data_IF_749984571647
#
_entry.id   IF_749984571647
#
_cell.length_a   1.000
_cell.length_b   1.000
_cell.length_c   1.000
_cell.angle_alpha   90.00
_cell.angle_beta   90.00
_cell.angle_gamma   90.00
#
_symmetry.space_group_name_H-M   'P 1'
#
loop_
_entity.id
_entity.type
_entity.pdbx_description
1 polymer ?
#
# COMPACT_ATOMS: atom_id res chain seq x y z
N UNK A 1 30.03 -64.32 -52.81
CA UNK A 1 29.22 -63.16 -52.82
C UNK A 1 28.88 -62.18 -51.26
N UNK A 2 30.55 -61.50 -51.55
CA UNK A 2 30.17 -60.13 -50.35
C UNK A 2 29.21 -59.52 -50.57
N UNK A 3 27.54 -59.08 -49.54
CA UNK A 3 27.06 -57.87 -49.50
C UNK A 3 27.98 -56.68 -48.45
N UNK A 4 27.97 -55.69 -48.61
CA UNK A 4 28.89 -54.72 -48.06
C UNK A 4 27.32 -54.00 -47.66
N UNK A 5 27.23 -53.74 -46.06
CA UNK A 5 26.44 -52.47 -45.27
C UNK A 5 26.79 -51.27 -45.17
N UNK A 6 25.84 -50.33 -45.60
CA UNK A 6 26.45 -49.07 -45.79
C UNK A 6 25.58 -48.35 -44.33
N UNK A 7 26.54 -48.14 -42.99
CA UNK A 7 25.94 -47.45 -41.96
C UNK A 7 25.58 -45.84 -42.57
N UNK A 8 24.24 -45.43 -42.52
CA UNK A 8 24.17 -44.01 -42.47
C UNK A 8 24.36 -43.61 -41.01
N UNK A 9 24.86 -42.35 -40.66
CA UNK A 9 25.21 -41.82 -39.66
C UNK A 9 24.46 -41.18 -39.33
N UNK A 10 23.20 -40.52 -38.53
CA UNK A 10 22.36 -39.10 -38.67
C UNK A 10 23.17 -38.46 -37.35
N UNK A 11 23.98 -37.26 -37.82
CA UNK A 11 23.94 -36.27 -37.13
C UNK A 11 23.00 -35.25 -36.60
N UNK A 12 22.40 -35.65 -35.21
CA UNK A 12 21.40 -34.82 -34.75
C UNK A 12 21.96 -33.16 -33.77
N UNK A 13 21.73 -32.35 -35.16
CA UNK A 13 21.94 -30.84 -34.42
C UNK A 13 21.05 -30.72 -33.23
N UNK A 14 21.76 -30.91 -32.17
CA UNK A 14 20.61 -30.06 -30.91
C UNK A 14 21.05 -28.76 -31.17
N UNK A 15 19.77 -27.72 -31.31
CA UNK A 15 19.61 -26.92 -31.14
C UNK A 15 19.62 -26.07 -29.46
N UNK A 16 20.17 -26.27 -29.27
CA UNK A 16 20.17 -25.42 -27.22
C UNK A 16 19.76 -23.61 -27.92
N UNK A 17 18.36 -24.00 -27.76
CA UNK A 17 17.60 -22.52 -27.48
C UNK A 17 17.48 -22.24 -25.87
N UNK A 18 18.96 -21.13 -26.14
CA UNK A 18 18.69 -19.92 -24.86
C UNK A 18 17.74 -19.43 -24.68
N UNK A 19 16.73 -19.73 -23.51
CA UNK A 19 16.03 -18.17 -23.28
C UNK A 19 17.26 -17.27 -22.89
N UNK A 20 16.83 -16.45 -23.70
CA UNK A 20 17.26 -15.01 -23.21
C UNK A 20 15.91 -14.23 -22.34
N UNK A 21 17.03 -14.23 -21.24
CA UNK A 21 16.09 -13.65 -19.85
C UNK A 21 16.04 -11.80 -20.50
N UNK A 22 14.48 -11.76 -20.88
CA UNK A 22 14.51 -10.35 -20.64
C UNK A 22 15.17 -9.36 -19.63
N UNK A 23 16.12 -8.49 -19.56
CA UNK A 23 16.39 -8.05 -18.36
C UNK A 23 15.17 -7.11 -17.51
N UNK A 24 14.87 -7.16 -16.43
CA UNK A 24 14.24 -6.46 -15.89
C UNK A 24 14.06 -4.88 -16.32
N UNK A 25 13.29 -4.49 -16.15
CA UNK A 25 13.04 -2.62 -16.19
C UNK A 25 13.36 -2.49 -15.45
N UNK A 26 14.62 -1.30 -15.39
CA UNK A 26 14.96 -0.08 -14.03
C UNK A 26 14.28 1.41 -14.89
N UNK A 27 13.60 1.88 -13.83
CA UNK A 27 13.38 3.42 -13.73
C UNK A 27 14.44 4.17 -13.94
N UNK A 28 14.59 5.37 -13.52
CA UNK A 28 15.91 6.59 -13.24
C UNK A 28 16.63 5.87 -12.22
N UNK A 29 17.84 6.50 -11.77
CA UNK A 29 18.20 6.47 -11.03
C UNK A 29 17.48 6.83 -9.42
N UNK A 30 17.39 6.27 -8.60
CA UNK A 30 16.79 6.18 -6.68
C UNK A 30 18.16 6.50 -6.36
N UNK A 31 17.74 7.51 -5.03
CA UNK A 31 18.80 7.52 -4.02
C UNK A 31 18.81 6.55 -2.84
N UNK A 32 19.34 5.99 -2.21
CA UNK A 32 18.80 5.29 -0.94
C UNK A 32 18.68 5.56 0.23
N UNK A 33 17.90 5.24 0.67
CA UNK A 33 17.77 5.02 2.26
C UNK A 33 17.48 3.99 3.06
N UNK A 34 17.82 3.84 4.48
CA UNK A 34 17.57 2.52 5.17
C UNK A 34 16.79 2.28 6.49
N UNK A 35 15.46 1.21 6.64
CA UNK A 35 15.04 1.16 7.76
C UNK A 35 15.85 1.29 9.01
N UNK A 36 14.98 2.10 9.93
CA UNK A 36 15.66 2.11 11.42
C UNK A 36 15.21 1.26 12.40
N UNK A 37 13.81 0.81 11.76
CA UNK A 37 13.32 -0.66 13.01
C UNK A 37 12.19 -1.10 10.98
N UNK A 38 12.12 -2.24 11.67
CA UNK A 38 11.29 -3.61 11.24
C UNK A 38 10.67 -4.00 12.24
N UNK A 39 9.44 -4.71 11.66
CA UNK A 39 8.38 -5.59 12.37
C UNK A 39 8.92 -7.38 12.18
N UNK A 40 8.53 -7.59 13.39
CA UNK A 40 8.91 -9.38 13.01
C UNK A 40 8.28 -9.99 11.54
N UNK A 41 8.68 -11.26 11.04
CA UNK A 41 7.73 -11.65 10.29
C UNK A 41 6.33 -11.87 10.66
N UNK A 42 5.52 -11.76 9.51
CA UNK A 42 4.49 -12.32 9.59
C UNK A 42 4.00 -13.53 9.61
N UNK A 43 3.03 -14.11 10.35
CA UNK A 43 2.80 -15.53 10.77
C UNK A 43 2.56 -16.21 9.21
N UNK A 44 2.25 -16.04 8.37
CA UNK A 44 2.26 -16.65 6.97
C UNK A 44 3.53 -16.74 6.24
N UNK A 45 4.26 -18.16 6.23
CA UNK A 45 5.51 -18.08 5.97
C UNK A 45 5.68 -18.95 4.49
N UNK A 46 6.54 -18.50 3.23
CA UNK A 46 6.26 -19.16 2.01
C UNK A 46 5.10 -18.35 0.96
N UNK A 47 4.82 -17.51 1.80
CA UNK A 47 3.60 -16.60 0.51
C UNK A 47 3.55 -15.60 0.68
N UNK A 48 3.04 -14.65 -0.48
CA UNK A 48 2.69 -13.75 -0.67
C UNK A 48 1.17 -13.35 0.65
N UNK A 49 1.65 -12.25 1.59
CA UNK A 49 0.87 -12.58 3.05
C UNK A 49 1.09 -10.97 3.53
N UNK A 50 2.25 -10.48 3.84
CA UNK A 50 2.28 -9.34 4.09
C UNK A 50 1.29 -8.39 3.11
N UNK A 51 0.59 -7.35 3.46
CA UNK A 51 0.26 -6.23 2.16
C UNK A 51 0.58 -5.14 2.84
N UNK A 52 -0.60 -4.30 3.24
CA UNK A 52 -0.38 -3.05 3.35
C UNK A 52 -0.73 -2.42 4.98
N UNK A 53 0.23 -1.15 5.61
CA UNK A 53 0.37 -0.72 6.58
C UNK A 53 -0.15 0.40 6.99
N UNK A 54 -1.11 0.81 7.93
CA UNK A 54 -2.08 1.89 8.40
C UNK A 54 -1.04 2.38 10.05
N UNK A 55 -1.18 3.85 9.85
CA UNK A 55 -0.39 4.49 11.01
C UNK A 55 -1.32 5.23 12.27
N UNK A 56 -1.44 4.93 13.10
CA UNK A 56 -2.22 5.49 14.02
C UNK A 56 -1.35 6.22 15.02
N UNK A 57 -1.18 7.47 14.74
CA UNK A 57 -0.78 8.29 15.67
C UNK A 57 -1.77 8.61 16.73
N UNK A 58 -0.31 9.01 17.74
CA UNK A 58 -1.14 9.41 19.46
C UNK A 58 -1.05 11.44 19.10
N UNK A 59 -1.26 11.77 19.40
CA UNK A 59 -1.55 13.26 19.47
C UNK A 59 -1.04 13.55 20.70
N UNK A 60 -0.94 12.86 22.08
CA UNK A 60 -0.74 13.40 23.39
C UNK A 60 0.71 12.77 23.79
N UNK A 61 0.96 11.17 23.17
CA UNK A 61 2.26 11.19 23.12
C UNK A 61 2.85 10.05 21.81
N UNK A 62 3.62 11.33 20.65
CA UNK A 62 3.76 10.60 19.81
C UNK A 62 4.73 9.05 19.78
N UNK A 63 5.25 9.07 20.31
CA UNK A 63 6.65 8.03 20.29
C UNK A 63 5.40 6.01 20.76
N UNK A 64 3.99 6.49 21.29
CA UNK A 64 3.14 5.47 21.88
C UNK A 64 2.14 5.57 20.45
N UNK A 65 2.68 6.07 19.54
CA UNK A 65 1.98 5.33 18.45
C UNK A 65 1.86 4.50 17.53
N UNK A 66 0.86 3.67 16.92
CA UNK A 66 0.80 2.01 16.96
C UNK A 66 0.80 2.05 15.21
N UNK A 67 0.80 1.05 14.97
CA UNK A 67 0.58 0.71 13.49
C UNK A 67 -0.33 -0.49 13.17
N UNK A 68 -0.77 -0.91 12.69
CA UNK A 68 -1.64 -1.68 11.82
C UNK A 68 -0.94 -2.36 10.27
N UNK A 69 -0.40 -4.02 10.15
CA UNK A 69 -0.38 -4.49 9.30
C UNK A 69 -1.02 -5.84 8.58
N UNK A 70 -1.62 -5.94 7.80
CA UNK A 70 -2.25 -6.93 6.86
C UNK A 70 -1.12 -8.20 6.80
N UNK A 71 -1.59 -9.39 7.38
CA UNK A 71 -1.19 -10.41 6.78
C UNK A 71 -2.52 -11.26 5.61
N UNK A 72 -2.69 -11.24 4.45
CA UNK A 72 -3.74 -11.75 3.76
C UNK A 72 -4.32 -12.86 4.05
N UNK A 73 -3.20 -14.10 4.59
CA UNK A 73 -4.13 -15.35 4.96
C UNK A 73 -4.25 -15.64 6.13
N UNK A 74 -3.48 -15.04 7.39
CA UNK A 74 -4.12 -14.48 8.65
C UNK A 74 -5.11 -13.66 9.27
N UNK A 75 -4.24 -12.48 8.94
CA UNK A 75 -5.30 -11.75 9.35
C UNK A 75 -4.76 -10.09 9.85
N UNK A 76 -5.13 -9.20 10.73
CA UNK A 76 -4.44 -7.90 11.27
C UNK A 76 -3.30 -8.22 12.42
N UNK A 77 -2.00 -7.37 12.37
CA UNK A 77 -1.06 -7.51 13.05
C UNK A 77 -1.02 -5.59 13.95
N UNK A 78 -1.20 -5.75 15.00
CA UNK A 78 -0.59 -4.21 15.43
C UNK A 78 0.37 -4.44 16.23
N UNK A 79 1.56 -2.96 15.79
CA UNK A 79 2.67 -3.24 16.29
C UNK A 79 2.93 -1.90 16.65
N UNK A 80 3.64 -1.62 17.37
CA UNK A 80 4.39 -0.12 18.38
C UNK A 80 5.45 -0.01 17.38
N UNK A 81 6.14 1.82 17.38
CA UNK A 81 7.20 2.29 16.67
C UNK A 81 8.06 1.88 16.57
N UNK A 82 8.52 0.61 17.28
CA UNK A 82 9.84 -0.38 17.59
C UNK A 82 9.64 -1.59 17.05
N UNK A 83 8.96 -1.72 16.37
CA UNK A 83 8.47 -3.04 15.47
C UNK A 83 7.81 -3.92 16.41
N UNK A 84 8.11 -4.11 17.76
CA UNK A 84 7.04 -4.84 18.55
C UNK A 84 5.49 -4.95 18.50
N UNK A 85 5.17 -6.67 18.37
CA UNK A 85 3.96 -6.52 17.77
C UNK A 85 3.25 -6.62 19.01
N UNK A 86 2.29 -6.10 19.42
CA UNK A 86 1.37 -5.77 20.81
C UNK A 86 -0.03 -6.74 20.60
N UNK A 87 -0.45 -6.60 18.97
CA UNK A 87 -1.89 -7.87 19.15
C UNK A 87 -1.89 -8.72 17.85
N UNK A 88 -2.68 -9.45 17.67
CA UNK A 88 -2.80 -10.21 16.56
C UNK A 88 -4.57 -10.67 16.33
N UNK A 89 -5.78 -10.11 15.47
CA UNK A 89 -6.59 -10.60 15.30
C UNK A 89 -7.04 -11.26 13.70
N UNK A 90 -6.98 -12.60 14.10
CA UNK A 90 -7.72 -13.51 13.18
C UNK A 90 -8.25 -13.22 11.84
N UNK A 91 -7.97 -12.95 10.87
CA UNK A 91 -9.28 -12.49 9.93
C UNK A 91 -8.70 -12.86 8.53
N UNK A 92 -8.65 -14.31 8.26
CA UNK A 92 -8.10 -14.46 6.61
C UNK A 92 -8.90 -14.07 5.45
N UNK A 93 -8.26 -13.14 4.56
CA UNK A 93 -8.78 -13.03 3.35
C UNK A 93 -8.58 -11.51 3.25
N UNK A 94 -7.89 -10.72 4.38
CA UNK A 94 -7.86 -9.33 4.13
C UNK A 94 -7.20 -8.99 2.89
N UNK A 95 -7.05 -8.05 2.57
CA UNK A 95 -5.64 -6.85 1.68
C UNK A 95 -5.21 -5.69 2.18
N UNK A 96 -5.79 -4.40 1.21
CA UNK A 96 -5.63 -3.80 2.16
C UNK A 96 -5.95 -2.99 3.57
N UNK A 97 -5.57 -2.09 4.31
CA UNK A 97 -6.20 -1.55 5.50
C UNK A 97 -5.44 -0.11 5.74
N UNK A 98 -6.88 0.67 6.01
CA UNK A 98 -6.95 1.79 7.03
C UNK A 98 -7.41 2.03 8.16
N UNK A 99 -7.13 3.36 8.79
CA UNK A 99 -7.44 3.89 9.88
C UNK A 99 -8.05 5.41 10.41
N UNK A 100 -9.10 5.21 10.83
CA UNK A 100 -9.64 6.51 11.27
C UNK A 100 -10.16 6.98 12.49
N UNK A 101 -9.57 7.66 13.53
CA UNK A 101 -9.86 8.40 14.64
C UNK A 101 -11.11 8.68 14.56
N UNK A 102 -12.27 8.52 15.71
CA UNK A 102 -13.99 8.39 15.79
C UNK A 102 -14.25 9.00 17.09
N UNK A 103 -15.67 9.64 16.65
CA UNK A 103 -15.87 10.24 18.13
C UNK A 103 -15.79 9.34 19.67
N UNK A 104 -15.42 9.56 20.43
CA UNK A 104 -15.64 9.30 21.73
C UNK A 104 -14.17 8.52 21.92
N UNK A 105 -13.12 8.95 21.24
CA UNK A 105 -11.20 8.31 21.35
C UNK A 105 -11.36 7.10 20.90
N UNK A 106 -11.86 6.88 20.00
CA UNK A 106 -11.66 5.32 19.37
C UNK A 106 -11.39 5.43 18.01
N UNK A 107 -10.95 4.02 17.96
CA UNK A 107 -10.15 4.43 15.86
C UNK A 107 -10.62 3.22 15.56
N UNK A 108 -11.39 3.26 14.22
CA UNK A 108 -12.03 2.61 13.18
C UNK A 108 -10.73 2.09 12.03
N UNK A 109 -10.99 0.64 12.18
CA UNK A 109 -9.87 0.07 11.40
C UNK A 109 -10.56 -0.57 10.11
N UNK A 110 -10.68 -0.19 9.40
CA UNK A 110 -11.15 -0.96 7.96
C UNK A 110 -10.03 -1.50 7.36
N UNK A 111 -10.39 -2.66 6.38
CA UNK A 111 -9.39 -3.61 6.16
C UNK A 111 -10.46 -4.34 4.54
N UNK A 112 -10.15 -4.14 3.28
CA UNK A 112 -10.96 -5.02 2.23
C UNK A 112 -10.31 -6.50 2.58
N UNK A 113 -11.62 -6.77 2.48
CA UNK A 113 -12.23 -7.85 2.69
C UNK A 113 -12.15 -8.74 1.23
N UNK A 114 -11.35 -9.92 0.64
CA UNK A 114 -11.55 -10.63 -0.75
C UNK A 114 -11.59 -12.02 -0.17
N UNK A 115 -12.20 -12.54 1.07
CA UNK A 115 -12.53 -14.13 1.12
C UNK A 115 -14.16 -14.07 0.43
N UNK A 116 -14.83 -13.45 -0.20
CA UNK A 116 -15.40 -13.33 -1.57
C UNK A 116 -14.88 -12.76 -2.28
N UNK A 117 -15.03 -13.39 -3.51
CA UNK A 117 -13.92 -12.88 -4.61
C UNK A 117 -15.23 -12.19 -5.56
N UNK A 118 -16.44 -12.41 -5.11
CA UNK A 118 -17.27 -11.92 -6.09
C UNK A 118 -18.43 -10.46 -5.47
N UNK A 119 -17.68 -10.12 -4.42
CA UNK A 119 -18.44 -9.32 -3.37
C UNK A 119 -17.24 -8.59 -2.65
N UNK A 120 -17.09 -7.33 -3.14
CA UNK A 120 -16.15 -6.25 -2.17
C UNK A 120 -17.22 -6.28 -0.90
N UNK A 121 -16.21 -6.44 -0.19
CA UNK A 121 -16.69 -6.23 1.47
C UNK A 121 -15.52 -5.63 1.88
N UNK A 122 -16.12 -4.81 3.49
CA UNK A 122 -15.37 -3.74 4.53
C UNK A 122 -15.32 -4.68 5.71
N UNK A 123 -14.18 -4.93 6.01
CA UNK A 123 -13.98 -5.41 7.52
C UNK A 123 -13.47 -4.59 8.32
N UNK A 124 -14.35 -4.31 9.57
CA UNK A 124 -14.17 -3.11 10.27
C UNK A 124 -13.99 -4.12 11.74
N UNK A 125 -12.90 -3.17 12.48
CA UNK A 125 -12.70 -3.32 14.25
C UNK A 125 -12.06 -2.44 14.31
N UNK A 126 -12.36 -2.39 15.74
CA UNK A 126 -11.88 -1.36 16.78
C UNK A 126 -10.67 -1.22 16.95
N UNK A 127 -10.01 -0.76 17.36
CA UNK A 127 -8.31 -0.47 17.74
C UNK A 127 -8.84 -0.26 19.49
N UNK A 128 -8.11 -0.63 20.19
CA UNK A 128 -8.10 0.01 21.85
C UNK A 128 -6.43 0.32 21.40
N UNK A 129 -6.28 1.38 21.59
CA UNK A 129 -5.12 2.62 21.22
C UNK A 129 -4.27 2.37 22.93
N UNK A 130 -4.60 2.00 24.12
CA UNK A 130 -4.13 1.62 25.27
C UNK A 130 -3.30 0.29 24.69
N UNK A 131 -4.29 -0.63 24.97
CA UNK A 131 -3.12 -1.95 24.63
C UNK A 131 -2.94 -2.27 22.69
N UNK A 132 -3.39 -1.58 22.19
CA UNK A 132 -3.04 -2.22 20.98
C UNK A 132 -4.00 -3.26 20.43
N UNK A 133 -4.95 -3.74 20.78
CA UNK A 133 -5.91 -4.65 20.40
C UNK A 133 -6.61 -4.54 19.86
N UNK A 134 -7.50 -5.15 18.47
CA UNK A 134 -8.14 -4.88 18.13
C UNK A 134 -9.30 -6.06 18.10
N UNK A 135 -10.53 -5.46 18.05
CA UNK A 135 -11.70 -5.78 18.23
C UNK A 135 -12.73 -5.82 17.16
N UNK A 136 -13.23 -7.00 16.60
CA UNK A 136 -14.44 -7.23 14.89
C UNK A 136 -15.21 -6.32 15.55
N UNK A 137 -15.70 -5.25 14.60
CA UNK A 137 -16.80 -4.43 14.41
C UNK A 137 -18.04 -5.00 13.19
N UNK A 138 -17.87 -5.40 12.64
CA UNK A 138 -18.46 -6.01 11.47
C UNK A 138 -18.00 -6.11 10.09
N UNK A 139 -18.74 -6.27 8.98
CA UNK A 139 -18.93 -6.08 7.85
C UNK A 139 -20.06 -5.61 6.88
N UNK A 140 -19.26 -4.37 6.25
CA UNK A 140 -20.23 -3.86 5.40
C UNK A 140 -20.04 -4.76 3.54
N UNK A 141 -20.82 -4.63 3.05
CA UNK A 141 -21.21 -4.92 1.56
C UNK A 141 -20.88 -3.97 0.77
N UNK A 142 -19.88 -3.71 -0.18
CA UNK A 142 -19.88 -2.33 -1.12
C UNK A 142 -20.40 -2.62 -2.57
N UNK A 143 -20.51 -3.56 -2.51
CA UNK A 143 -20.34 -3.91 -4.44
C UNK A 143 -19.85 -5.59 -4.91
N UNK A 144 -20.21 -5.34 -6.63
CA UNK A 144 -19.22 -6.69 -7.05
C UNK A 144 -18.30 -6.64 -7.46
N UNK A 145 -17.24 -7.50 -7.69
CA UNK A 145 -16.17 -7.41 -7.82
C UNK A 145 -15.43 -7.98 -6.50
N UNK A 146 -13.55 -8.11 -6.47
CA UNK A 146 -12.64 -8.57 -5.76
C UNK A 146 -12.53 -7.68 -4.51
N UNK A 147 -12.46 -7.43 -3.68
CA UNK A 147 -11.67 -6.33 -2.64
C UNK A 147 -10.46 -6.73 -2.85
N UNK A 148 -9.95 -5.03 -2.90
CA UNK A 148 -8.14 -4.80 -3.00
C UNK A 148 -7.94 -3.34 -2.36
N UNK A 149 -7.59 -2.03 -2.92
CA UNK A 149 -7.49 -0.97 -2.56
C UNK A 149 -8.25 -0.79 -1.16
N UNK A 150 -7.89 0.10 -0.24
CA UNK A 150 -8.92 0.77 0.57
C UNK A 150 -8.12 2.17 0.98
N UNK A 151 -8.71 3.22 1.04
CA UNK A 151 -9.01 4.57 1.99
C UNK A 151 -9.99 5.25 2.38
N UNK A 152 -9.61 5.96 3.57
CA UNK A 152 -10.35 6.56 4.20
C UNK A 152 -10.55 8.13 4.63
N UNK A 153 -11.35 8.92 4.35
CA UNK A 153 -11.44 10.40 5.11
C UNK A 153 -12.63 10.66 5.77
N UNK A 154 -12.07 11.58 6.76
CA UNK A 154 -12.95 12.62 7.35
C UNK A 154 -14.04 13.07 6.25
N UNK A 155 -15.16 13.32 6.39
CA UNK A 155 -16.08 14.47 5.14
C UNK A 155 -15.78 15.88 5.57
N UNK A 156 -15.30 16.56 4.67
CA UNK A 156 -14.72 17.99 4.91
C UNK A 156 -16.43 18.55 5.03
N UNK A 157 -16.08 19.73 6.54
CA UNK A 157 -17.18 20.26 6.91
C UNK A 157 -18.56 19.94 7.39
N UNK A 158 -18.72 19.35 8.58
CA UNK A 158 -20.36 18.94 8.66
C UNK A 158 -20.92 17.80 8.05
N UNK A 159 -20.36 17.34 7.21
CA UNK A 159 -20.74 15.94 6.29
C UNK A 159 -20.59 14.71 7.80
N UNK A 160 -21.68 13.72 7.69
CA UNK A 160 -22.12 13.14 8.83
C UNK A 160 -21.54 11.79 8.22
N UNK A 161 -20.72 10.85 9.34
CA UNK A 161 -20.15 9.19 9.23
C UNK A 161 -18.49 9.79 8.08
N UNK A 162 -18.32 8.44 7.79
CA UNK A 162 -16.67 8.27 7.26
C UNK A 162 -17.11 8.05 5.98
N UNK A 163 -16.40 8.36 5.25
CA UNK A 163 -16.35 7.77 3.20
C UNK A 163 -14.69 7.10 3.54
N UNK A 164 -15.32 5.99 3.40
CA UNK A 164 -14.35 4.80 2.85
C UNK A 164 -14.65 4.80 0.96
N UNK A 165 -13.01 4.85 0.38
CA UNK A 165 -13.34 4.25 -1.04
C UNK A 165 -12.67 2.77 -1.11
N UNK A 166 -13.30 2.31 -2.00
CA UNK A 166 -12.52 0.76 -2.41
C UNK A 166 -12.24 0.67 -3.75
N UNK A 167 -10.66 0.58 -4.01
CA UNK A 167 -10.30 0.15 -5.39
C UNK A 167 -10.33 -1.25 -5.74
N UNK A 168 -11.26 -2.21 -5.83
CA UNK A 168 -11.49 -3.45 -6.55
C UNK A 168 -10.46 -3.86 -7.75
N UNK A 169 -10.13 -5.22 -7.85
CA UNK A 169 -9.24 -5.42 -8.66
C UNK A 169 -9.56 -5.25 -10.27
N UNK A 170 -11.22 -5.11 -10.58
CA UNK A 170 -11.88 -4.94 -11.40
C UNK A 170 -11.78 -3.29 -12.17
N UNK A 171 -10.61 -2.59 -11.29
CA UNK A 171 -11.10 -0.78 -11.96
C UNK A 171 -12.60 0.01 -10.89
N UNK A 172 -13.17 -0.97 -10.85
CA UNK A 172 -14.46 -0.09 -10.37
C UNK A 172 -14.11 0.63 -8.97
N UNK A 173 -14.53 2.05 -8.89
CA UNK A 173 -14.34 3.08 -7.41
C UNK A 173 -15.68 3.47 -6.96
N UNK A 174 -15.47 2.58 -6.06
CA UNK A 174 -16.91 2.29 -5.05
C UNK A 174 -16.26 3.62 -3.88
N UNK A 175 -17.34 4.50 -3.18
CA UNK A 175 -17.73 5.20 -2.17
C UNK A 175 -18.25 4.83 -1.75
N UNK A 176 -18.54 4.32 -0.31
CA UNK A 176 -18.92 4.55 0.68
C UNK A 176 -19.02 5.01 2.09
N UNK A 177 -20.28 5.90 2.09
CA UNK A 177 -20.64 6.47 3.29
C UNK A 177 -20.99 5.66 4.46
N UNK A 178 -19.85 5.77 5.72
CA UNK A 178 -20.19 4.49 6.96
C UNK A 178 -20.69 5.24 8.15
N UNK A 179 -21.74 4.86 9.08
CA UNK A 179 -22.37 5.67 10.24
C UNK A 179 -22.46 4.45 10.71
N UNK A 180 -22.69 5.43 12.46
CA UNK A 180 -22.48 4.51 13.24
C UNK A 180 -23.61 4.75 14.12
N UNK A 181 -24.54 3.84 14.70
CA UNK A 181 -26.03 4.24 15.70
C UNK A 181 -25.75 2.76 16.62
N UNK A 182 -25.77 3.30 17.65
CA UNK A 182 -25.69 1.90 19.07
C UNK A 182 -24.49 1.13 18.55
N UNK A 183 -23.23 1.26 18.13
CA UNK A 183 -22.41 0.76 18.22
C UNK A 183 -22.23 -0.65 16.50
N UNK A 184 -23.20 0.17 16.25
CA UNK A 184 -23.68 -0.95 14.68
C UNK A 184 -23.04 0.19 13.36
N UNK A 185 -22.18 -0.42 12.41
CA UNK A 185 -21.78 0.26 11.85
C UNK A 185 -22.26 0.15 10.36
N UNK A 186 -23.07 0.99 9.66
CA UNK A 186 -23.90 0.76 7.95
C UNK A 186 -23.33 1.40 7.10
N UNK A 187 -23.35 1.13 5.94
CA UNK A 187 -22.53 1.68 5.00
C UNK A 187 -23.72 2.09 3.63
N UNK A 188 -23.44 3.20 3.21
CA UNK A 188 -24.07 3.46 1.62
C UNK A 188 -23.53 3.70 0.79
N UNK A 189 -23.12 3.08 -0.58
CA UNK A 189 -22.61 2.81 -1.70
C UNK A 189 -22.53 3.33 -2.64
N UNK A 190 -22.35 3.95 -3.37
CA UNK A 190 -22.19 4.27 -4.89
C UNK A 190 -21.11 4.02 -5.65
N UNK A 191 -21.25 3.90 -7.02
CA UNK A 191 -20.02 3.72 -7.74
C UNK A 191 -19.57 5.54 -8.24
N UNK A 192 -18.14 5.69 -7.57
CA UNK A 192 -17.78 6.80 -7.93
C UNK A 192 -17.38 7.38 -9.33
N UNK A 193 -16.53 6.23 -10.06
CA UNK A 193 -15.30 6.04 -10.88
C UNK A 193 -15.74 4.97 -11.64
N UNK A 194 -14.68 4.27 -13.08
CA UNK A 194 -14.18 3.58 -13.37
C UNK A 194 -12.95 4.01 -13.80
N UNK A 195 -11.94 3.07 -13.85
CA UNK A 195 -10.75 2.60 -14.72
C UNK A 195 -10.46 1.86 -15.36
N UNK A 196 -9.37 1.22 -16.41
CA UNK A 196 -9.75 0.41 -17.50
C UNK A 196 -9.28 -0.94 -16.42
N UNK A 197 -8.43 -0.80 -15.74
CA UNK A 197 -8.01 -2.44 -15.13
C UNK A 197 -7.57 -2.33 -13.84
N UNK A 198 -7.02 -3.46 -12.95
CA UNK A 198 -6.96 -3.67 -12.04
C UNK A 198 -6.17 -2.56 -10.93
N UNK A 199 -6.69 -1.94 -9.80
CA UNK A 199 -6.66 -1.03 -9.04
C UNK A 199 -6.00 -1.88 -7.54
N UNK A 200 -4.72 -1.32 -6.81
CA UNK A 200 -4.31 -1.26 -5.69
C UNK A 200 -4.56 0.30 -4.87
N UNK A 201 -3.65 0.84 -5.11
CA UNK A 201 -2.74 1.93 -3.86
C UNK A 201 -4.44 2.90 -3.93
N UNK A 202 -4.40 3.30 -2.78
CA UNK A 202 -5.53 4.52 -2.89
C UNK A 202 -5.37 5.21 -1.55
N UNK A 203 -5.26 6.40 -2.13
CA UNK A 203 -4.84 7.48 -0.88
C UNK A 203 -5.70 8.59 -0.74
N UNK A 204 -6.81 9.31 0.17
CA UNK A 204 -7.54 10.35 -0.22
C UNK A 204 -7.24 11.66 -0.02
N UNK A 205 -6.76 12.86 -0.54
CA UNK A 205 -6.63 14.25 0.09
C UNK A 205 -7.69 15.04 0.89
N UNK A 206 -8.13 15.22 1.87
CA UNK A 206 -9.54 15.39 2.11
C UNK A 206 -9.32 17.31 1.93
N UNK A 207 -7.76 17.99 1.98
CA UNK A 207 -7.85 19.15 1.77
C UNK A 207 -7.91 20.08 0.62
N UNK A 208 -8.07 18.99 -1.01
CA UNK A 208 -8.47 19.27 -2.01
C UNK A 208 -9.44 18.62 -2.55
N UNK A 209 -10.13 17.36 -1.93
CA UNK A 209 -11.14 16.50 -2.63
C UNK A 209 -10.94 15.80 -3.67
N UNK A 210 -9.58 15.61 -3.60
CA UNK A 210 -8.70 14.88 -4.46
C UNK A 210 -8.31 13.42 -3.78
N UNK A 211 -8.95 11.76 -4.52
CA UNK A 211 -8.73 10.41 -4.61
C UNK A 211 -7.35 10.02 -5.74
N UNK A 212 -6.55 9.77 -4.48
CA UNK A 212 -5.43 9.58 -5.87
C UNK A 212 -5.57 7.45 -5.79
N UNK A 213 -5.49 6.85 -7.05
CA UNK A 213 -6.14 5.67 -7.35
C UNK A 213 -4.68 5.35 -8.30
N UNK A 214 -4.03 4.13 -7.74
CA UNK A 214 -3.14 3.18 -8.64
C UNK A 214 -3.98 1.95 -9.30
N UNK A 215 -3.50 2.21 -10.42
CA UNK A 215 -3.93 1.69 -11.64
C UNK A 215 -2.82 0.74 -12.45
N UNK A 216 -2.85 -0.70 -11.50
CA UNK A 216 -1.02 -1.10 -11.46
C UNK A 216 -0.17 -1.15 -13.32
N UNK A 217 -1.23 -1.46 -14.24
CA UNK A 217 -0.39 -1.46 -15.28
C UNK A 217 -0.71 0.24 -16.31
N UNK A 218 -1.05 1.12 -15.20
CA UNK A 218 -1.32 2.30 -15.96
C UNK A 218 -0.63 3.51 -15.64
N UNK A 219 -0.52 3.72 -14.18
CA UNK A 219 0.10 4.67 -13.35
C UNK A 219 -0.92 5.15 -12.36
N UNK A 220 -0.92 6.64 -11.94
CA UNK A 220 -1.60 7.41 -10.71
C UNK A 220 -3.08 8.32 -11.52
N UNK A 221 -4.22 7.59 -11.00
CA UNK A 221 -5.35 8.53 -11.39
C UNK A 221 -5.86 9.72 -10.00
N UNK A 222 -5.73 10.87 -10.66
CA UNK A 222 -6.72 11.93 -9.28
C UNK A 222 -7.97 11.78 -10.28
N UNK A 223 -9.01 11.85 -8.80
CA UNK A 223 -10.25 11.73 -9.18
C UNK A 223 -10.68 12.31 -8.07
N UNK A 224 -11.75 13.18 -8.56
CA UNK A 224 -12.27 13.97 -7.87
C UNK A 224 -13.50 13.60 -6.82
N UNK A 225 -13.17 13.43 -5.49
CA UNK A 225 -14.04 12.49 -4.44
C UNK A 225 -15.79 12.53 -4.44
N UNK A 226 -16.19 13.98 -5.11
CA UNK A 226 -17.73 14.02 -4.85
C UNK A 226 -18.25 13.41 -6.41
N UNK A 227 -17.64 14.54 -7.88
CA UNK A 227 -18.47 14.16 -9.09
C UNK A 227 -17.84 12.71 -9.56
N UNK A 228 -16.61 11.77 -9.43
CA UNK A 228 -15.80 11.05 -9.77
C UNK A 228 -14.98 11.66 -11.30
N UNK A 229 -15.40 12.50 -11.65
CA UNK A 229 -14.43 13.38 -12.08
C UNK A 229 -12.94 12.66 -12.45
N UNK A 230 -12.17 12.32 -12.99
CA UNK A 230 -10.94 11.37 -13.20
C UNK A 230 -9.70 11.82 -14.45
N UNK A 231 -8.65 11.99 -13.69
CA UNK A 231 -7.29 12.88 -14.87
C UNK A 231 -6.05 11.69 -14.59
N UNK A 232 -5.75 11.26 -15.49
CA UNK A 232 -4.16 10.60 -15.24
C UNK A 232 -2.74 11.29 -15.20
N UNK A 233 -2.63 11.46 -13.89
CA UNK A 233 -1.68 12.06 -13.62
C UNK A 233 -0.31 11.92 -13.56
N UNK A 234 -0.01 10.94 -13.65
CA UNK A 234 1.24 9.70 -13.60
C UNK A 234 1.02 8.67 -14.69
N UNK A 235 1.81 8.46 -15.16
CA UNK A 235 1.24 7.29 -16.17
C UNK A 235 3.36 6.56 -16.06
N UNK A 236 3.14 5.22 -16.03
CA UNK A 236 4.03 4.63 -16.48
C UNK A 236 4.71 4.88 -17.90
N UNK A 237 6.08 5.26 -17.37
CA UNK A 237 6.62 5.50 -18.25
C UNK A 237 8.32 4.95 -18.36
N UNK A 238 8.22 3.62 -17.81
CA UNK A 238 9.59 2.81 -17.12
C UNK A 238 10.62 4.05 -16.79
N UNK A 239 10.28 5.68 -16.79
CA UNK A 239 11.90 6.01 -16.26
C UNK A 239 11.17 6.30 -14.49
N UNK A 240 10.10 6.98 -14.22
CA UNK A 240 9.60 7.31 -12.87
C UNK A 240 8.96 6.25 -12.39
N UNK A 241 8.11 5.93 -12.78
CA UNK A 241 6.78 4.89 -12.35
C UNK A 241 7.08 3.66 -13.70
N UNK A 242 7.75 2.40 -12.80
CA UNK A 242 7.84 1.03 -13.55
C UNK A 242 6.52 -0.09 -12.73
N UNK A 243 5.90 -0.29 -13.55
CA UNK A 243 4.68 -1.74 -13.60
C UNK A 243 5.06 -2.44 -12.39
N UNK A 244 4.37 -3.03 -10.89
CA UNK A 244 2.95 -2.59 -11.49
C UNK A 244 3.10 -1.34 -10.12
N UNK A 245 2.10 -0.48 -9.97
CA UNK A 245 2.19 0.35 -9.51
C UNK A 245 0.63 0.50 -8.16
N UNK A 246 1.69 0.09 -7.51
CA UNK A 246 0.98 -0.42 -6.38
C UNK A 246 0.85 0.66 -5.05
N UNK A 247 1.17 0.72 -3.82
CA UNK A 247 0.66 1.47 -2.78
C UNK A 247 0.97 2.52 -2.84
N UNK A 248 0.11 3.84 -2.21
CA UNK A 248 0.10 5.06 -2.49
C UNK A 248 -0.16 5.92 -1.23
N UNK A 249 0.87 7.18 -0.97
CA UNK A 249 0.79 7.42 0.24
C UNK A 249 0.93 9.46 0.35
N UNK A 250 0.49 10.04 1.27
CA UNK A 250 0.93 11.57 0.96
C UNK A 250 1.58 12.35 2.47
N UNK A 251 2.04 12.97 1.90
CA UNK A 251 2.69 13.71 3.28
C UNK A 251 2.35 15.44 2.53
N UNK A 252 0.88 15.80 3.37
CA UNK A 252 0.43 17.02 3.45
C UNK A 252 1.25 18.07 3.80
N UNK A 253 1.49 19.13 3.15
CA UNK A 253 2.05 20.45 3.97
C UNK A 253 1.01 21.42 3.07
N UNK A 254 0.80 22.32 3.96
CA UNK A 254 0.19 23.58 3.59
C UNK A 254 -1.44 23.53 3.23
N UNK A 255 -2.05 24.02 2.35
CA UNK A 255 -3.50 24.08 1.62
C UNK A 255 -3.75 22.68 0.68
N UNK A 256 -2.49 23.16 -0.09
CA UNK A 256 -2.72 21.65 -1.36
C UNK A 256 -1.31 20.90 -1.85
N UNK A 257 -0.35 21.49 -1.30
CA UNK A 257 1.01 21.16 -1.16
C UNK A 257 0.99 19.55 -0.74
N UNK A 258 2.82 19.59 -0.84
CA UNK A 258 3.36 18.08 0.49
C UNK A 258 3.70 17.19 -0.91
N UNK A 259 4.15 16.03 -0.76
CA UNK A 259 3.99 14.65 -1.49
C UNK A 259 3.15 14.09 -1.68
N UNK A 260 3.14 13.60 -2.63
CA UNK A 260 2.50 11.68 -3.14
C UNK A 260 3.57 10.51 -3.51
N UNK A 261 3.53 9.43 -3.18
CA UNK A 261 4.82 8.92 -2.87
C UNK A 261 3.67 7.47 -3.44
N UNK A 262 4.41 6.97 -4.64
CA UNK A 262 3.75 5.70 -5.16
C UNK A 262 4.83 4.69 -5.40
N UNK A 263 4.67 3.38 -4.59
CA UNK A 263 5.50 2.23 -4.89
C UNK A 263 5.17 1.70 -6.42
N UNK A 264 6.83 2.01 -6.91
CA UNK A 264 7.10 1.53 -8.03
C UNK A 264 7.66 -0.30 -8.76
N UNK A 265 6.63 -1.34 -7.84
CA UNK A 265 6.77 -2.48 -7.46
C UNK A 265 7.84 -3.28 -8.60
N UNK A 266 7.91 -2.68 -9.49
CA UNK A 266 8.45 -3.50 -10.98
C UNK A 266 10.23 -3.46 -11.11
N UNK A 267 10.51 -2.12 -10.07
CA UNK A 267 11.98 -1.83 -9.95
C UNK A 267 11.95 -1.42 -8.60
N UNK A 268 11.40 -2.17 -7.63
CA UNK A 268 11.85 -1.89 -6.07
C UNK A 268 11.62 -0.69 -5.90
N UNK A 269 11.27 0.37 -6.24
CA UNK A 269 11.65 1.66 -5.96
C UNK A 269 10.67 2.39 -5.34
N UNK A 270 10.41 3.84 -4.56
CA UNK A 270 9.18 4.34 -4.72
C UNK A 270 9.67 6.16 -5.03
N UNK A 271 8.51 6.28 -6.00
CA UNK A 271 8.37 7.63 -6.69
C UNK A 271 7.93 8.50 -6.10
N UNK A 272 8.61 9.55 -5.86
CA UNK A 272 8.02 10.66 -4.90
C UNK A 272 7.89 12.10 -6.23
N UNK A 273 6.51 12.70 -5.78
CA UNK A 273 6.12 13.68 -6.65
C UNK A 273 5.26 14.88 -5.51
N UNK A 274 5.72 16.14 -6.79
CA UNK A 274 4.80 17.10 -5.68
C UNK A 274 3.76 17.48 -5.54
N UNK A 275 2.89 18.09 -4.89
CA UNK A 275 1.77 18.59 -5.19
C UNK A 275 1.74 19.88 -5.04
N UNK A 276 0.66 20.54 -5.46
CA UNK A 276 -0.41 19.70 -6.13
C UNK A 276 -0.35 19.31 -8.06
N UNK A 277 0.55 19.69 -8.29
CA UNK A 277 0.40 19.64 -9.71
C UNK A 277 1.38 17.40 -10.28
N UNK A 278 1.37 17.11 -9.15
CA UNK A 278 2.20 15.81 -9.47
C UNK A 278 3.11 15.40 -9.89
N UNK A 279 4.25 16.52 -9.71
CA UNK A 279 5.50 16.83 -10.74
C UNK A 279 6.68 16.00 -10.01
N UNK A 280 7.20 14.65 -10.94
CA UNK A 280 7.98 14.25 -10.34
C UNK A 280 9.26 15.26 -9.63
N UNK A 281 9.50 14.65 -8.69
CA UNK A 281 10.64 15.33 -7.80
C UNK A 281 11.52 14.12 -7.88
N UNK A 282 11.50 12.82 -7.61
CA UNK A 282 12.65 11.72 -8.03
C UNK A 282 11.84 10.55 -7.32
N UNK A 283 13.19 9.12 -7.07
CA UNK A 283 12.68 8.34 -6.50
C UNK A 283 13.85 7.80 -5.34
N UNK A 284 13.74 6.78 -4.28
CA UNK A 284 14.34 6.29 -3.62
C UNK A 284 14.70 5.09 -3.38
N UNK A 285 14.87 4.33 -2.98
CA UNK A 285 14.97 2.38 -2.56
C UNK A 285 15.05 2.41 -1.05
N UNK A 286 14.53 1.53 -0.11
CA UNK A 286 15.03 0.86 0.76
C UNK A 286 16.14 -0.06 0.80
N UNK A 287 17.46 0.59 0.78
CA UNK A 287 18.53 -0.68 0.82
C UNK A 287 19.06 -1.31 2.23
N UNK A 288 19.49 -2.37 2.04
CA UNK A 288 20.21 -3.08 3.07
C UNK A 288 21.14 -2.25 3.63
N UNK A 289 20.74 -2.03 5.29
CA UNK A 289 21.33 -1.44 6.31
C UNK A 289 21.64 -2.23 7.27
N UNK A 290 21.47 -1.40 8.87
CA UNK A 290 21.16 -2.48 10.03
C UNK A 290 19.98 -3.86 9.55
N UNK A 291 19.24 -3.56 9.05
CA UNK A 291 17.94 -4.37 8.66
C UNK A 291 18.39 -4.81 6.90
N UNK A 292 17.65 -5.84 6.47
CA UNK A 292 17.22 -5.75 5.30
C UNK A 292 16.64 -5.13 4.08
N UNK A 293 17.27 -4.75 2.82
CA UNK A 293 16.71 -4.26 1.89
C UNK A 293 14.99 -4.08 1.42
N UNK A 294 14.40 -3.63 1.19
CA UNK A 294 12.76 -3.97 0.94
C UNK A 294 12.85 -4.08 -0.92
N UNK A 295 12.02 -4.86 -1.13
CA UNK A 295 11.71 -5.69 -2.58
C UNK A 295 10.17 -5.75 -2.58
N UNK A 296 9.75 -5.58 -3.66
CA UNK A 296 8.42 -6.00 -4.18
C UNK A 296 7.19 -5.62 -3.36
N UNK A 297 7.51 -4.11 -3.29
CA UNK A 297 5.91 -3.73 -1.95
C UNK A 297 5.36 -3.33 -2.53
N UNK A 298 3.90 -3.84 -2.33
CA UNK A 298 2.50 -4.01 -2.22
C UNK A 298 1.92 -2.64 -1.71
N UNK A 299 2.05 -2.18 -0.38
CA UNK A 299 1.45 -1.75 0.33
C UNK A 299 2.37 -0.72 1.00
N UNK A 300 2.19 0.77 1.24
CA UNK A 300 2.64 1.92 2.22
C UNK A 300 2.15 2.76 2.73
N UNK A 301 2.37 3.53 3.75
CA UNK A 301 1.77 4.52 4.46
C UNK A 301 2.92 5.61 4.88
N UNK A 302 2.60 7.12 5.13
CA UNK A 302 2.75 8.06 5.25
C UNK A 302 2.59 9.05 6.22
N UNK A 303 3.15 9.82 7.33
CA UNK A 303 2.62 10.58 7.97
C UNK A 303 4.12 11.50 8.50
N UNK A 304 4.18 12.43 8.03
CA UNK A 304 4.76 13.36 8.24
C UNK A 304 5.13 14.58 9.06
N UNK A 305 3.90 13.88 10.34
CA UNK A 305 3.98 14.75 11.49
C UNK A 305 5.18 14.06 12.47
N UNK A 306 5.36 14.53 13.74
CA UNK A 306 6.43 14.39 14.83
C UNK A 306 5.73 13.08 15.38
N UNK A 307 6.52 11.67 15.74
CA UNK A 307 6.36 10.34 16.18
C UNK A 307 7.43 10.38 17.49
N UNK A 308 7.90 11.38 17.65
CA UNK A 308 8.89 11.08 18.73
C UNK A 308 10.32 10.99 18.50
N UNK A 309 10.97 10.70 19.37
CA UNK A 309 12.89 11.17 18.84
C UNK A 309 12.94 10.12 17.74
N UNK A 310 12.76 8.99 17.33
CA UNK A 310 13.13 8.14 16.60
C UNK A 310 12.77 8.06 15.11
N UNK A 311 11.15 8.96 15.01
CA UNK A 311 10.72 9.53 13.86
C UNK A 311 10.36 11.12 13.95
N UNK A 312 10.94 12.29 14.10
CA UNK A 312 10.89 13.67 14.70
C UNK A 312 9.72 14.43 13.30
N UNK A 313 10.56 13.86 12.23
CA UNK A 313 9.95 14.68 11.08
C UNK A 313 8.88 13.22 10.12
N UNK A 314 8.84 12.66 10.21
CA UNK A 314 7.61 11.79 10.09
C UNK A 314 7.64 10.18 9.74
N UNK A 315 7.05 9.72 9.59
CA UNK A 315 7.09 7.94 9.41
C UNK A 315 6.92 7.88 8.25
N UNK A 316 7.29 6.54 7.17
CA UNK A 316 7.55 5.93 6.20
C UNK A 316 7.32 4.40 6.94
N UNK A 317 6.30 3.89 6.10
CA UNK A 317 6.32 2.24 6.19
C UNK A 317 5.89 1.62 4.93
N UNK A 318 7.11 0.62 4.75
CA UNK A 318 6.72 0.00 2.88
C UNK A 318 6.67 -1.96 3.87
N UNK A 319 6.21 -2.89 3.16
CA UNK A 319 5.58 -4.25 3.10
C UNK A 319 7.03 -4.17 2.02
N UNK A 320 7.50 -5.29 2.73
CA UNK A 320 8.78 -6.42 2.36
C UNK A 320 8.44 -7.43 1.73
N UNK A 321 8.29 -7.47 0.38
CA UNK A 321 7.89 -8.97 -0.25
C UNK A 321 8.42 -9.78 -0.68
N UNK A 322 10.30 -9.86 -0.22
CA UNK A 322 11.24 -10.54 -0.41
C UNK A 322 12.02 -10.31 0.97
N UNK A 323 11.22 -10.59 2.47
CA UNK A 323 12.37 -10.49 3.52
C UNK A 323 13.26 -11.59 3.68
N UNK A 324 13.75 -12.70 2.76
CA UNK A 324 14.06 -13.93 2.65
C UNK A 324 15.50 -13.83 3.71
N UNK A 325 15.82 -14.98 4.14
CA UNK A 325 15.02 -16.86 4.54
C UNK A 325 13.93 -16.11 5.29
N UNK A 326 13.39 -15.37 6.05
CA UNK A 326 11.90 -15.01 6.60
C UNK A 326 10.78 -15.12 5.99
N UNK A 327 9.53 -14.92 6.70
CA UNK A 327 8.32 -14.22 5.91
C UNK A 327 8.03 -13.03 6.05
N UNK A 328 7.64 -12.30 5.13
CA UNK A 328 7.53 -10.96 4.60
C UNK A 328 7.21 -10.00 5.85
N UNK A 329 7.50 -8.70 5.61
CA UNK A 329 7.26 -8.25 7.46
C UNK A 329 7.15 -6.15 6.45
N UNK A 330 7.33 -5.51 7.60
CA UNK A 330 7.27 -4.54 7.37
C UNK A 330 8.27 -3.42 8.32
N UNK A 331 8.62 -2.50 7.22
CA UNK A 331 9.90 -1.97 7.50
C UNK A 331 9.98 -0.10 7.58
N UNK A 332 10.60 0.24 8.63
CA UNK A 332 9.62 1.86 8.95
C UNK A 332 11.12 2.96 8.37
N UNK A 333 10.73 3.69 8.15
CA UNK A 333 12.12 4.55 7.68
C UNK A 333 11.66 6.15 8.19
N UNK A 334 12.84 7.02 8.01
CA UNK A 334 12.74 8.33 8.72
C UNK A 334 11.64 9.19 7.60
N UNK A 335 11.40 10.06 7.19
CA UNK A 335 11.07 10.75 6.20
C UNK A 335 11.72 11.75 5.82
N UNK A 336 12.34 12.53 7.06
CA UNK A 336 12.87 13.24 6.53
C UNK A 336 14.59 13.09 5.98
N UNK A 337 15.02 11.88 6.26
CA UNK A 337 16.00 11.36 6.14
C UNK A 337 16.00 10.59 3.98
N UNK A 338 14.68 10.57 3.55
CA UNK A 338 13.96 10.32 2.24
C UNK A 338 13.92 11.75 1.93
N UNK A 339 13.75 12.62 2.16
CA UNK A 339 13.96 14.02 2.09
C UNK A 339 14.87 14.69 1.18
N UNK A 340 16.33 14.77 2.40
CA UNK A 340 16.94 15.09 2.44
C UNK A 340 17.89 14.15 1.78
N UNK A 341 17.82 13.14 1.06
CA UNK A 341 18.46 12.43 0.47
C UNK A 341 18.17 12.47 -1.35
N UNK A 342 16.78 12.66 -1.51
CA UNK A 342 15.81 13.45 -2.67
C UNK A 342 16.96 15.24 -2.87
N UNK A 343 17.13 15.60 -1.86
CA UNK A 343 17.58 16.83 -2.41
C UNK A 343 18.83 16.94 -2.56
N UNK A 344 19.57 16.41 -1.73
CA UNK A 344 21.03 16.12 -2.05
C UNK A 344 21.58 16.56 -3.21
N UNK A 345 22.57 16.57 -3.98
CA UNK A 345 23.50 17.40 -4.97
C UNK A 345 23.68 16.14 -5.20
N UNK A 346 23.63 15.65 -6.87
CA UNK A 346 23.92 14.85 -7.71
C UNK A 346 25.30 14.74 -8.09
#
# INVERSE_FOLDING_TARGET
>A
MLRAFHGFALVSLGIAGGCATVPPIMGDPAVTVTARVETPPVGTAREDAADDPAIWRNAANPAASLTVGTDKKAGLYVYDLKGAQKSFLAAPGLNNVDLIDIPGGRVLVIASDRSDLATVNLFMALLDTATGKLAPAGKIAVGPGEGYGICMVKPARGGEGIIAFSAPKGGTIYRTVIREAGGVFTGTTTTLAQVPTQTEGCIADPRTGTLFIGEEDAGIWAIDMTTGAKRLVAAIDNKVLVADVEGLAIAPEGKDGGYLVASSQGDNAYAVFRLPDVTPLGRFRIAQGAFGSVEETDGIELDNRDFGPDFPNGLFIAQDGVNAPSAQNFKYVRWDEVLAALEAPR
#
